data_IF_647402082909
#
_entry.id   IF_647402082909
#
_cell.length_a   1.000
_cell.length_b   1.000
_cell.length_c   1.000
_cell.angle_alpha   90.00
_cell.angle_beta   90.00
_cell.angle_gamma   90.00
#
_symmetry.space_group_name_H-M   'P 1'
#
loop_
_entity.id
_entity.type
_entity.pdbx_description
1 polymer ?
#
# COMPACT_ATOMS: atom_id res chain seq x y z
N UNK A 1 -9.56 2.76 -20.93
CA UNK A 1 -8.40 1.14 -21.73
C UNK A 1 -6.92 1.77 -21.45
N UNK A 2 -6.14 1.08 -20.76
CA UNK A 2 -4.64 1.56 -21.02
C UNK A 2 -3.56 -0.53 -21.59
N UNK A 3 -2.67 -0.23 -22.48
CA UNK A 3 -1.95 -1.25 -22.58
C UNK A 3 -0.63 -0.86 -21.63
N UNK A 4 -0.13 -1.95 -21.20
CA UNK A 4 1.46 -2.04 -20.37
C UNK A 4 2.26 -2.97 -21.13
N UNK A 5 3.56 -2.35 -21.91
CA UNK A 5 4.54 -2.95 -22.23
C UNK A 5 6.08 -2.91 -21.16
N UNK A 6 6.50 -3.92 -20.55
CA UNK A 6 7.34 -3.66 -19.64
C UNK A 6 8.56 -4.78 -19.98
N UNK A 7 10.01 -4.05 -20.43
CA UNK A 7 11.09 -4.92 -20.51
C UNK A 7 12.10 -4.30 -19.48
N UNK A 8 13.05 -5.48 -18.91
CA UNK A 8 14.40 -5.39 -18.61
C UNK A 8 15.52 -6.40 -18.53
N UNK A 9 16.21 -5.61 -19.24
CA UNK A 9 17.51 -6.08 -19.96
C UNK A 9 17.19 -6.76 -20.86
N UNK A 10 16.19 -6.51 -21.94
CA UNK A 10 15.71 -6.92 -23.32
C UNK A 10 15.30 -7.92 -23.07
N UNK A 11 14.18 -8.32 -21.96
CA UNK A 11 13.67 -9.23 -21.67
C UNK A 11 12.55 -8.76 -21.62
N UNK A 12 10.78 -8.70 -22.60
CA UNK A 12 9.57 -8.66 -21.76
C UNK A 12 9.52 -9.49 -20.64
N UNK A 13 8.45 -8.52 -20.22
CA UNK A 13 7.76 -9.34 -18.87
C UNK A 13 6.25 -9.06 -18.91
N UNK A 14 6.34 -7.90 -19.67
CA UNK A 14 4.41 -7.51 -20.02
C UNK A 14 4.73 -7.07 -21.01
N UNK A 15 3.76 -7.59 -21.62
CA UNK A 15 3.46 -7.37 -23.41
C UNK A 15 2.02 -7.26 -23.65
N UNK A 16 1.51 -6.10 -24.12
CA UNK A 16 0.32 -5.85 -24.46
C UNK A 16 -1.18 -6.02 -23.20
N UNK A 17 -0.21 -5.91 -21.83
CA UNK A 17 -1.15 -6.19 -20.87
C UNK A 17 -2.16 -5.42 -20.32
N UNK A 18 -3.66 -5.71 -20.82
CA UNK A 18 -4.62 -4.81 -20.45
C UNK A 18 -5.13 -4.22 -18.97
N UNK A 19 -4.76 -2.89 -19.11
CA UNK A 19 -5.46 -2.62 -17.68
C UNK A 19 -7.26 -2.25 -18.29
N UNK A 20 -8.06 -2.00 -17.24
CA UNK A 20 -9.52 -1.41 -17.70
C UNK A 20 -10.19 -1.17 -16.58
N UNK A 21 -11.39 -0.22 -16.62
CA UNK A 21 -11.90 -0.01 -15.61
C UNK A 21 -12.54 -1.35 -14.30
N UNK A 22 -13.25 -1.99 -15.75
CA UNK A 22 -13.68 -3.81 -15.22
C UNK A 22 -12.75 -4.02 -14.64
N UNK A 23 -11.34 -4.24 -15.07
CA UNK A 23 -10.51 -5.41 -14.60
C UNK A 23 -10.02 -4.50 -12.83
N UNK A 24 -10.05 -3.75 -12.78
CA UNK A 24 -9.55 -2.82 -11.64
C UNK A 24 -10.75 -2.70 -10.63
N UNK A 25 -12.23 -2.71 -11.06
CA UNK A 25 -13.20 -2.29 -9.96
C UNK A 25 -13.95 -3.79 -9.81
N UNK A 26 -13.62 -4.39 -10.54
CA UNK A 26 -14.45 -5.64 -10.38
C UNK A 26 -15.67 -5.71 -10.55
N UNK A 27 -16.15 -6.39 -8.75
CA UNK A 27 -17.86 -6.42 -9.00
C UNK A 27 -18.40 -5.19 -8.61
N UNK A 28 -17.03 -3.86 -8.39
CA UNK A 28 -17.74 -2.36 -7.97
C UNK A 28 -17.66 -1.42 -9.22
N UNK A 29 -17.77 -2.08 -10.36
CA UNK A 29 -17.37 -1.89 -12.16
C UNK A 29 -18.66 -0.94 -12.19
N UNK A 30 -18.42 0.15 -12.24
CA UNK A 30 -19.72 1.22 -13.47
C UNK A 30 -19.13 1.41 -14.34
N UNK A 31 -20.36 1.94 -15.39
CA UNK A 31 -20.19 1.76 -17.03
C UNK A 31 -19.47 2.79 -16.77
N UNK A 32 -19.99 4.03 -16.06
CA UNK A 32 -19.60 5.72 -15.99
C UNK A 32 -18.38 6.04 -15.38
N UNK A 33 -17.23 4.90 -14.61
CA UNK A 33 -16.62 5.04 -13.81
C UNK A 33 -15.10 5.27 -15.42
N UNK A 34 -14.45 6.50 -15.36
CA UNK A 34 -13.93 6.42 -16.69
C UNK A 34 -12.43 6.38 -16.23
N UNK A 35 -11.15 5.47 -16.74
CA UNK A 35 -10.01 5.23 -16.27
C UNK A 35 -9.00 6.93 -16.69
N UNK A 36 -8.43 6.87 -15.33
CA UNK A 36 -8.13 8.26 -15.21
C UNK A 36 -6.51 8.44 -15.90
N UNK A 37 -5.89 8.08 -15.35
CA UNK A 37 -4.26 8.15 -15.69
C UNK A 37 -3.23 7.13 -15.05
N UNK A 38 -2.09 6.31 -15.82
CA UNK A 38 -1.65 5.74 -15.12
C UNK A 38 0.30 6.40 -14.98
N UNK A 39 0.09 6.56 -13.90
CA UNK A 39 1.49 7.02 -13.35
C UNK A 39 2.56 6.17 -12.35
N UNK A 40 3.75 6.37 -13.39
CA UNK A 40 5.22 5.57 -12.44
C UNK A 40 5.05 6.42 -11.46
N UNK A 41 4.83 5.88 -10.09
CA UNK A 41 5.08 6.66 -8.97
C UNK A 41 6.38 6.08 -7.83
N UNK A 42 6.54 4.86 -7.68
CA UNK A 42 7.80 4.66 -7.55
C UNK A 42 8.33 3.00 -8.22
N UNK A 43 9.59 2.91 -8.14
CA UNK A 43 10.16 1.62 -8.82
C UNK A 43 11.50 1.22 -7.68
N UNK A 44 11.09 0.15 -7.29
CA UNK A 44 12.45 -0.68 -6.85
C UNK A 44 13.21 -1.46 -8.08
N UNK A 45 14.38 -2.26 -7.47
CA UNK A 45 15.07 -3.45 -7.97
C UNK A 45 14.44 -4.56 -8.84
N UNK A 46 13.01 -4.85 -7.82
CA UNK A 46 12.43 -5.92 -8.10
C UNK A 46 11.16 -5.51 -8.45
N UNK A 47 10.27 -4.77 -8.35
CA UNK A 47 9.05 -4.13 -8.88
C UNK A 47 8.75 -2.25 -9.52
N UNK A 48 7.93 -1.96 -10.04
CA UNK A 48 7.81 -1.10 -10.74
C UNK A 48 5.84 -0.74 -10.17
N UNK A 49 5.90 0.44 -9.24
CA UNK A 49 4.29 0.86 -8.88
C UNK A 49 3.73 2.23 -9.45
N UNK A 50 2.73 1.72 -10.35
CA UNK A 50 2.06 2.88 -10.89
C UNK A 50 0.41 3.25 -9.62
N UNK A 51 0.00 4.13 -9.97
CA UNK A 51 -0.64 4.99 -9.36
C UNK A 51 -1.62 5.10 -10.34
N UNK A 52 -3.15 4.99 -10.54
CA UNK A 52 -3.87 4.95 -10.99
C UNK A 52 -5.27 4.77 -10.99
N UNK A 53 -6.75 5.57 -10.69
CA UNK A 53 -7.71 5.90 -10.86
C UNK A 53 -8.69 5.80 -11.57
N UNK A 54 -10.61 5.33 -11.43
CA UNK A 54 -11.59 5.14 -12.35
C UNK A 54 -12.19 6.35 -11.11
N UNK A 55 -12.33 7.25 -11.89
CA UNK A 55 -13.38 8.45 -11.49
C UNK A 55 -14.43 8.74 -12.61
N UNK A 56 -15.55 9.48 -11.54
CA UNK A 56 -17.05 9.46 -12.15
C UNK A 56 -16.65 11.08 -12.82
N UNK A 57 -16.65 10.96 -13.88
CA UNK A 57 -16.17 12.42 -14.86
C UNK A 57 -17.25 13.28 -14.47
N UNK A 58 -16.58 14.41 -13.85
CA UNK A 58 -17.16 16.37 -13.19
C UNK A 58 -17.29 15.97 -11.87
N UNK A 59 -17.09 14.87 -10.93
CA UNK A 59 -16.95 14.48 -10.00
C UNK A 59 -16.07 14.16 -8.74
N UNK A 60 -15.85 14.36 -7.53
CA UNK A 60 -14.64 13.99 -6.78
C UNK A 60 -14.47 12.35 -6.82
N UNK A 61 -15.58 11.79 -6.66
CA UNK A 61 -16.05 10.07 -6.35
C UNK A 61 -14.80 9.17 -7.32
N UNK A 62 -13.77 8.88 -6.87
CA UNK A 62 -12.84 7.85 -7.67
C UNK A 62 -12.51 7.37 -7.16
N UNK A 63 -11.94 5.72 -7.63
CA UNK A 63 -11.74 4.81 -7.13
C UNK A 63 -10.21 4.70 -7.11
N UNK A 64 -9.09 4.92 -6.49
CA UNK A 64 -7.49 5.16 -6.36
C UNK A 64 -6.91 4.11 -6.32
N UNK A 65 -5.77 3.24 -7.02
CA UNK A 65 -5.21 2.04 -7.04
C UNK A 65 -3.38 2.32 -7.22
N UNK A 66 -3.05 1.59 -6.47
CA UNK A 66 -1.30 1.45 -6.66
C UNK A 66 -1.59 -0.35 -7.61
N UNK A 67 -0.75 -0.18 -8.71
CA UNK A 67 -0.58 -1.62 -9.74
C UNK A 67 1.08 -1.62 -9.47
N UNK A 68 0.96 -2.61 -8.81
CA UNK A 68 2.60 -3.36 -8.75
C UNK A 68 3.00 -4.49 -9.66
N UNK A 69 3.55 -4.17 -10.56
CA UNK A 69 4.57 -5.02 -12.15
C UNK A 69 5.54 -5.46 -11.00
N UNK A 70 6.31 -6.49 -10.69
CA UNK A 70 6.82 -7.37 -10.25
C UNK A 70 7.82 -7.69 -11.36
N UNK A 71 9.55 -8.11 -11.06
CA UNK A 71 9.90 -8.64 -12.12
C UNK A 71 9.85 -10.23 -12.49
N UNK A 72 9.30 -10.82 -11.53
CA UNK A 72 8.78 -12.16 -12.08
C UNK A 72 7.33 -12.56 -12.97
N UNK A 73 7.15 -11.22 -13.49
CA UNK A 73 6.11 -11.11 -14.71
C UNK A 73 4.74 -11.01 -13.77
N UNK A 74 4.54 -11.12 -12.52
CA UNK A 74 3.31 -10.67 -11.75
C UNK A 74 3.18 -9.57 -11.23
N UNK A 75 1.57 -8.82 -11.39
CA UNK A 75 0.59 -7.71 -11.20
C UNK A 75 -0.14 -7.78 -10.14
N UNK A 76 0.07 -7.37 -9.16
CA UNK A 76 -1.21 -6.86 -7.90
C UNK A 76 -1.12 -5.85 -8.33
N UNK A 77 -2.62 -5.70 -7.88
CA UNK A 77 -3.56 -4.39 -7.22
C UNK A 77 -3.83 -4.27 -6.16
N UNK A 78 -3.62 -2.66 -5.18
CA UNK A 78 -4.17 -2.96 -4.21
C UNK A 78 -5.09 -1.27 -4.05
N UNK A 79 -6.12 -1.23 -3.34
CA UNK A 79 -7.02 0.09 -3.23
C UNK A 79 -5.69 0.83 -2.56
N UNK A 80 -6.09 2.19 -2.93
CA UNK A 80 -5.42 2.93 -2.25
C UNK A 80 -6.61 4.06 -1.62
N UNK A 81 -6.42 4.13 -0.09
CA UNK A 81 -7.28 4.68 0.63
C UNK A 81 -7.58 6.19 0.53
N UNK A 82 -8.54 6.79 0.23
CA UNK A 82 -8.48 8.49 0.14
C UNK A 82 -9.60 8.34 1.09
N UNK A 83 -9.53 8.83 2.19
CA UNK A 83 -10.53 9.81 3.09
C UNK A 83 -11.28 10.88 2.81
N UNK A 84 -13.02 11.04 3.29
CA UNK A 84 -13.17 12.20 2.54
C UNK A 84 -12.55 13.60 3.66
N UNK A 85 -12.22 13.42 4.34
CA UNK A 85 -11.70 14.62 5.18
C UNK A 85 -10.08 14.84 5.13
N UNK A 86 -10.31 15.77 4.14
CA UNK A 86 -8.70 16.63 3.83
C UNK A 86 -7.81 16.52 4.48
N UNK A 87 -7.90 16.82 5.28
CA UNK A 87 -6.27 16.77 6.64
C UNK A 87 -6.32 15.49 6.98
N UNK A 88 -6.89 14.13 7.13
CA UNK A 88 -6.58 12.87 7.77
C UNK A 88 -6.14 12.02 6.49
N UNK A 89 -6.23 12.72 5.22
CA UNK A 89 -6.08 12.09 3.95
C UNK A 89 -4.62 11.98 3.07
N UNK A 90 -4.02 12.38 3.83
CA UNK A 90 -2.30 12.40 3.86
C UNK A 90 -1.95 11.11 4.60
N UNK A 91 -2.33 10.96 5.94
CA UNK A 91 -1.86 9.90 6.80
C UNK A 91 -2.39 8.54 5.93
N UNK A 92 -3.91 8.46 6.17
CA UNK A 92 -4.19 6.93 4.90
C UNK A 92 -3.15 6.97 3.99
N UNK A 93 -2.80 7.73 3.29
CA UNK A 93 -2.23 7.48 1.78
C UNK A 93 -0.88 7.26 2.47
N UNK A 94 -0.54 7.55 3.13
CA UNK A 94 0.91 7.81 3.79
C UNK A 94 1.53 6.12 4.04
N UNK A 95 0.14 5.81 5.13
CA UNK A 95 0.36 4.26 5.98
C UNK A 95 0.24 3.43 5.21
N UNK A 96 -1.02 3.60 3.80
CA UNK A 96 -1.31 2.66 3.04
C UNK A 96 0.21 2.32 2.26
N UNK A 97 -0.07 3.47 1.60
CA UNK A 97 1.57 3.14 0.77
C UNK A 97 2.51 2.00 1.35
N UNK A 98 3.33 2.53 2.33
CA UNK A 98 4.33 2.39 3.28
C UNK A 98 3.46 0.59 3.44
N UNK A 99 2.51 -0.30 3.64
CA UNK A 99 2.41 -0.93 3.73
C UNK A 99 2.22 -2.07 2.26
N UNK A 100 1.56 -1.05 1.60
CA UNK A 100 1.82 -1.81 0.08
C UNK A 100 3.24 -2.10 0.03
N UNK A 101 4.42 -0.83 0.19
CA UNK A 101 5.40 -1.12 -0.78
C UNK A 101 6.55 -2.32 0.16
N UNK A 102 6.90 -2.06 1.48
CA UNK A 102 7.14 -2.89 2.89
C UNK A 102 6.75 -4.06 2.54
N UNK A 103 5.70 -4.65 2.62
CA UNK A 103 4.74 -5.95 2.43
C UNK A 103 5.15 -6.48 1.00
N UNK A 104 5.42 -5.50 0.41
CA UNK A 104 5.43 -6.16 -1.30
C UNK A 104 7.18 -6.54 -1.49
N UNK A 105 7.71 -5.54 -1.09
CA UNK A 105 9.66 -5.82 -1.35
C UNK A 105 10.09 -6.97 -0.12
N UNK A 106 9.33 -7.18 0.82
CA UNK A 106 9.74 -8.20 1.76
C UNK A 106 9.31 -9.64 1.51
N UNK A 107 7.77 -9.72 0.67
CA UNK A 107 7.26 -10.93 -0.18
C UNK A 107 8.29 -11.33 -1.21
N UNK A 108 9.40 -10.92 -1.72
CA UNK A 108 10.02 -11.11 -2.60
C UNK A 108 11.01 -12.21 -2.77
N UNK A 109 11.04 -13.37 -3.70
CA UNK A 109 12.24 -14.13 -2.67
C UNK A 109 13.26 -14.32 -2.61
N UNK A 110 13.95 -13.27 -3.15
CA UNK A 110 14.92 -12.07 -2.16
C UNK A 110 15.20 -10.58 -2.04
N UNK A 111 14.40 -10.52 -0.86
CA UNK A 111 13.92 -9.18 -0.40
C UNK A 111 15.61 -8.51 -0.97
N UNK A 112 15.36 -7.09 -1.10
CA UNK A 112 16.47 -6.26 -1.23
C UNK A 112 16.42 -5.47 -0.42
N UNK A 113 17.40 -5.44 1.04
CA UNK A 113 17.48 -5.31 2.13
C UNK A 113 17.75 -3.51 1.95
N UNK A 114 18.59 -3.34 1.56
CA UNK A 114 18.92 -1.85 1.19
C UNK A 114 17.84 -1.07 0.61
N UNK A 115 16.85 -1.81 -0.06
CA UNK A 115 14.87 -0.99 -0.71
C UNK A 115 14.49 -0.63 0.43
N UNK A 116 14.58 -2.09 1.35
CA UNK A 116 13.46 -1.73 2.54
C UNK A 116 13.69 -1.12 3.57
N UNK A 117 15.28 -0.84 3.35
CA UNK A 117 15.89 0.02 4.23
C UNK A 117 15.14 1.92 3.88
N UNK A 118 15.50 1.86 2.64
CA UNK A 118 14.79 3.21 2.60
C UNK A 118 13.37 3.51 2.34
N UNK A 119 12.84 2.50 1.99
CA UNK A 119 11.16 2.59 2.55
C UNK A 119 10.96 2.77 4.10
N UNK A 120 11.38 2.17 4.80
CA UNK A 120 11.52 2.29 6.17
C UNK A 120 11.74 3.89 6.37
N UNK A 121 13.03 4.43 6.28
CA UNK A 121 13.53 5.82 6.29
C UNK A 121 12.30 6.86 5.72
N UNK A 122 11.24 6.24 4.79
CA UNK A 122 10.52 7.66 4.32
C UNK A 122 9.73 7.74 5.22
N UNK A 123 8.96 6.50 5.32
CA UNK A 123 7.82 6.48 6.21
C UNK A 123 7.72 6.17 7.87
N UNK A 124 9.19 5.82 8.30
CA UNK A 124 8.95 5.85 9.46
C UNK A 124 10.03 6.34 10.13
N UNK A 125 10.09 6.51 11.75
CA UNK A 125 11.07 7.66 12.87
C UNK A 125 11.80 6.65 12.23
N UNK A 126 13.71 7.26 13.02
CA UNK A 126 14.59 6.51 12.65
C UNK A 126 14.73 5.21 13.44
N UNK A 127 14.44 5.75 14.84
CA UNK A 127 14.66 4.53 15.74
C UNK A 127 13.57 3.73 15.19
N UNK A 128 12.47 3.75 14.83
CA UNK A 128 11.46 2.58 14.27
C UNK A 128 12.21 1.90 13.24
N UNK A 129 12.74 2.80 12.10
CA UNK A 129 13.03 2.12 11.06
C UNK A 129 14.07 1.06 11.12
N UNK A 130 15.19 1.21 12.11
CA UNK A 130 16.28 0.47 12.44
C UNK A 130 16.01 -0.70 13.22
N UNK A 131 14.41 -0.50 13.98
CA UNK A 131 14.15 -2.41 15.09
C UNK A 131 13.54 -2.62 13.81
N UNK A 132 12.59 -1.96 12.55
CA UNK A 132 12.20 -2.94 11.63
C UNK A 132 12.80 -3.21 10.73
N UNK A 133 14.29 -2.74 10.46
CA UNK A 133 15.11 -3.09 9.36
C UNK A 133 15.59 -4.50 9.14
N UNK A 134 15.54 -5.27 10.13
CA UNK A 134 15.94 -6.48 10.21
C UNK A 134 15.05 -7.86 10.06
N UNK A 135 13.68 -7.51 9.98
CA UNK A 135 12.36 -8.06 10.15
C UNK A 135 12.15 -8.38 9.18
N UNK A 136 11.15 -9.88 8.59
CA UNK A 136 10.75 -10.55 7.53
C UNK A 136 9.03 -10.19 7.78
N UNK A 137 8.75 -11.19 6.81
CA UNK A 137 6.84 -11.04 7.02
C UNK A 137 6.58 -11.95 7.82
N UNK A 138 7.82 -12.48 8.65
CA UNK A 138 7.69 -13.68 9.84
C UNK A 138 7.83 -12.78 11.06
N UNK A 139 6.46 -12.76 12.22
CA UNK A 139 6.58 -12.02 13.26
C UNK A 139 7.21 -10.92 12.86
N UNK A 140 6.26 -9.82 12.35
CA UNK A 140 6.94 -8.34 11.77
C UNK A 140 5.41 -7.62 12.63
N UNK A 141 6.01 -6.89 13.52
CA UNK A 141 5.22 -6.44 14.31
C UNK A 141 4.42 -5.51 13.33
N UNK A 142 4.62 -4.61 12.30
CA UNK A 142 3.92 -4.00 11.07
C UNK A 142 2.56 -4.93 11.00
N UNK A 143 2.85 -5.86 11.10
CA UNK A 143 1.41 -7.14 10.49
C UNK A 143 0.97 -7.83 11.49
N UNK A 144 1.47 -7.86 12.95
CA UNK A 144 0.77 -8.06 14.04
C UNK A 144 0.05 -9.74 13.77
N UNK A 145 0.91 -10.51 12.84
CA UNK A 145 1.12 -11.90 12.95
C UNK A 145 2.02 -12.56 12.25
N UNK A 146 1.90 -13.85 12.95
CA UNK A 146 2.92 -14.90 12.64
C UNK A 146 3.66 -15.25 11.20
N UNK A 147 2.80 -15.06 10.09
CA UNK A 147 2.80 -15.07 8.97
C UNK A 147 1.84 -14.00 8.19
N UNK A 148 2.34 -12.95 7.63
CA UNK A 148 1.87 -12.13 6.37
C UNK A 148 1.98 -12.48 4.92
N UNK A 149 0.58 -12.05 4.77
CA UNK A 149 0.55 -12.44 3.11
C UNK A 149 0.05 -11.17 2.88
N UNK A 150 0.70 -10.38 1.41
CA UNK A 150 0.72 -9.28 1.15
C UNK A 150 -0.84 -8.91 0.12
N UNK A 151 -1.39 -10.21 -0.21
CA UNK A 151 -2.72 -10.04 -0.54
C UNK A 151 -3.54 -9.69 0.66
N UNK A 152 -3.64 -9.79 1.84
CA UNK A 152 -4.42 -9.19 2.88
C UNK A 152 -4.56 -7.62 2.85
N UNK A 153 -3.44 -6.92 2.02
CA UNK A 153 -3.53 -5.31 1.94
C UNK A 153 -4.65 -5.47 0.93
N UNK A 154 -5.50 -5.99 0.25
CA UNK A 154 -6.68 -5.81 -0.72
C UNK A 154 -7.98 -5.73 0.23
N UNK A 155 -7.90 -5.88 1.42
CA UNK A 155 -8.65 -5.70 2.65
C UNK A 155 -8.90 -4.46 3.43
N UNK A 156 -7.31 -3.50 3.31
CA UNK A 156 -6.97 -2.74 4.16
C UNK A 156 -7.61 -1.57 4.04
N UNK A 157 -8.57 -1.46 5.62
CA UNK A 157 -8.73 0.06 5.78
C UNK A 157 -8.07 0.89 6.86
N UNK A 158 -8.30 1.91 6.90
CA UNK A 158 -7.31 2.78 8.14
C UNK A 158 -7.68 3.82 8.37
N UNK A 159 -8.06 3.75 10.18
CA UNK A 159 -8.97 4.83 10.82
C UNK A 159 -7.46 5.61 11.24
N UNK A 160 -7.66 6.88 11.58
CA UNK A 160 -6.89 7.95 12.72
C UNK A 160 -7.57 8.15 13.65
N UNK A 161 -6.77 7.91 14.27
CA UNK A 161 -7.37 8.57 15.95
C UNK A 161 -6.61 9.45 16.25
N UNK A 162 -7.57 10.96 16.49
CA UNK A 162 -7.03 12.35 16.60
C UNK A 162 -6.60 12.36 18.25
N UNK A 163 -5.30 13.17 18.63
CA UNK A 163 -5.35 13.65 19.57
C UNK A 163 -3.63 14.33 19.70
N UNK A 164 -3.48 14.62 20.97
CA UNK A 164 -2.08 15.38 21.20
C UNK A 164 -0.81 14.23 20.37
N UNK A 165 -1.19 12.97 20.51
CA UNK A 165 -0.44 11.93 19.83
C UNK A 165 -0.74 10.67 19.18
N UNK A 166 -1.73 11.31 17.63
CA UNK A 166 -2.39 10.84 16.59
C UNK A 166 -1.79 9.31 16.72
N UNK A 167 -2.71 8.24 16.01
CA UNK A 167 -2.60 7.05 16.55
C UNK A 167 -3.60 6.95 14.85
N UNK A 168 -2.38 6.19 14.25
CA UNK A 168 -3.37 5.20 12.66
C UNK A 168 -3.93 3.60 13.13
N UNK A 169 -4.85 3.29 13.39
CA UNK A 169 -5.34 1.73 13.21
C UNK A 169 -5.48 1.58 11.95
N UNK A 170 -4.59 0.39 11.67
CA UNK A 170 -4.40 -0.45 10.08
C UNK A 170 -5.33 -1.51 10.60
N UNK A 171 -6.53 -1.81 9.52
CA UNK A 171 -6.96 -2.52 9.85
C UNK A 171 -7.25 -3.95 8.31
N UNK A 172 -7.19 -5.16 8.82
CA UNK A 172 -7.36 -6.06 7.18
C UNK A 172 -7.78 -7.49 7.60
N UNK A 173 -8.34 -8.05 6.63
CA UNK A 173 -8.86 -9.62 6.84
C UNK A 173 -7.97 -10.96 6.55
N UNK A 174 -7.89 -11.69 6.82
CA UNK A 174 -6.46 -13.07 6.29
C UNK A 174 -7.90 -13.75 5.73
N UNK A 175 -9.15 -13.90 5.61
CA UNK A 175 -9.96 -14.87 4.65
C UNK A 175 -11.42 -13.45 4.21
N UNK A 176 -10.69 -13.34 2.98
CA UNK A 176 -12.07 -12.73 2.11
C UNK A 176 -13.47 -13.18 2.53
N UNK A 177 -14.08 -11.80 2.69
CA UNK A 177 -15.70 -11.48 3.31
C UNK A 177 -15.59 -12.26 4.83
N UNK A 178 -14.53 -12.67 5.36
CA UNK A 178 -14.43 -12.34 7.05
C UNK A 178 -15.23 -11.36 7.81
N UNK A 179 -15.88 -11.35 8.71
CA UNK A 179 -15.73 -9.94 9.91
C UNK A 179 -14.84 -10.02 10.77
N UNK A 180 -13.85 -10.94 11.00
CA UNK A 180 -12.65 -10.91 11.73
C UNK A 180 -11.85 -10.24 11.12
N UNK A 181 -11.16 -8.73 12.05
CA UNK A 181 -10.15 -8.31 11.50
C UNK A 181 -9.05 -8.43 12.23
N UNK A 182 -7.73 -8.48 11.54
CA UNK A 182 -6.38 -8.05 12.31
C UNK A 182 -6.61 -6.57 12.39
N UNK A 183 -6.00 -5.59 13.89
CA UNK A 183 -5.75 -4.17 14.05
C UNK A 183 -4.55 -4.33 14.24
N UNK A 184 -3.94 -3.40 14.04
CA UNK A 184 -2.63 -2.95 14.45
C UNK A 184 -2.72 -1.37 14.64
N UNK A 185 -2.31 -0.69 15.70
CA UNK A 185 -2.01 0.53 15.63
C UNK A 185 -0.85 1.01 16.01
N UNK A 186 -0.63 2.11 15.18
CA UNK A 186 0.74 3.11 14.85
C UNK A 186 0.78 4.05 15.85
N UNK A 187 1.38 4.28 16.52
CA UNK A 187 1.73 5.54 17.00
C UNK A 187 2.36 6.37 15.75
N UNK A 188 1.95 7.82 15.61
CA UNK A 188 2.60 8.85 15.16
C UNK A 188 3.55 10.14 15.27
N UNK A 189 4.24 9.97 14.92
CA UNK A 189 5.46 11.41 15.10
C UNK A 189 5.14 12.20 13.97
N UNK A 190 4.46 13.63 14.22
CA UNK A 190 4.62 14.88 13.98
C UNK A 190 5.65 14.52 13.17
N UNK A 191 6.18 15.42 11.71
CA UNK A 191 7.33 15.25 10.74
C UNK A 191 7.18 17.07 10.36
N UNK A 192 6.27 17.50 9.78
CA UNK A 192 5.81 18.53 9.46
C UNK A 192 4.37 18.73 9.78
N UNK A 193 3.68 19.89 9.18
CA UNK A 193 2.12 20.34 9.62
C UNK A 193 1.45 19.42 8.93
N UNK A 194 2.03 18.83 7.64
CA UNK A 194 0.68 17.82 6.95
C UNK A 194 1.59 16.59 6.27
N UNK A 195 2.98 16.34 7.30
CA UNK A 195 3.18 15.22 7.48
C UNK A 195 3.58 14.19 8.48
N UNK A 196 3.42 13.00 8.44
CA UNK A 196 3.86 12.02 10.26
C UNK A 196 4.57 10.87 9.75
N UNK A 197 5.25 10.64 10.51
CA UNK A 197 5.91 9.26 10.62
C UNK A 197 5.40 8.21 11.79
N UNK A 198 5.66 7.12 11.38
CA UNK A 198 5.12 5.37 12.25
C UNK A 198 6.30 5.51 12.83
N UNK A 199 5.96 5.91 14.46
CA UNK A 199 6.83 5.78 15.51
C UNK A 199 6.89 4.61 16.12
N UNK A 200 6.00 3.38 15.53
CA UNK A 200 6.12 2.15 16.55
C UNK A 200 5.34 1.52 16.32
N UNK A 201 4.47 0.02 17.05
CA UNK A 201 3.15 -0.39 16.80
C UNK A 201 3.01 -0.68 18.40
N UNK A 202 1.87 -0.30 18.54
CA UNK A 202 1.33 -0.51 20.18
C UNK A 202 0.94 -2.18 19.76
N UNK A 203 1.63 -2.30 20.93
CA UNK A 203 1.10 -4.27 21.72
C UNK A 203 -0.57 -3.89 22.23
N UNK A 204 -1.04 -4.82 21.87
CA UNK A 204 -2.60 -4.86 22.19
C UNK A 204 -2.54 -5.37 23.51
N UNK A 205 -2.70 -4.85 24.40
CA UNK A 205 -2.19 -5.69 25.88
C UNK A 205 -3.66 -6.38 25.97
N UNK A 206 -3.43 -7.52 26.01
CA UNK A 206 -4.13 -8.48 26.25
C UNK A 206 -4.79 -8.47 27.95
#
# INVERSE_FOLDING_TARGET
MRFVNLSKDGKKLFTDYQITSKKLLGKSFHPYLAFTSLSLWYATTSSLYFYTGCCEPETDNCAEFILVFSRDGKMHQYPLLSTLDGCLDGIAIDVSTFYILYATELSQSFPNRSEIKKILDKYCTPAFSEQMAAHTLRNNPAFSVPKFNPQWLNSIEIDTISGSSPICEVSYTRIPGSKKRVVVRLPLQRKTENCYLISGVEEKKR
#
